data_IF_345570208055
#
_entry.id   IF_345570208055
#
_cell.length_a   1.000
_cell.length_b   1.000
_cell.length_c   1.000
_cell.angle_alpha   90.00
_cell.angle_beta   90.00
_cell.angle_gamma   90.00
#
_symmetry.space_group_name_H-M   'P 1'
#
loop_
_entity.id
_entity.type
_entity.pdbx_description
1 polymer ?
#
# COMPACT_ATOMS: atom_id res chain seq x y z
N UNK A 1 9.05 7.53 26.04
CA UNK A 1 7.55 8.36 25.97
C UNK A 1 6.80 8.00 24.94
N UNK A 2 6.77 7.18 23.98
CA UNK A 2 5.24 6.24 23.31
C UNK A 2 4.86 5.71 24.91
N UNK A 3 5.43 4.59 25.50
CA UNK A 3 4.86 3.80 26.28
C UNK A 3 3.97 4.34 27.74
N UNK A 4 4.25 5.82 27.79
CA UNK A 4 3.93 6.37 28.60
C UNK A 4 2.64 7.08 28.08
N UNK A 5 2.79 7.79 26.65
CA UNK A 5 1.38 7.93 26.11
C UNK A 5 0.21 7.25 26.50
N UNK A 6 0.52 6.00 25.84
CA UNK A 6 -0.20 4.45 25.46
C UNK A 6 -0.55 3.96 27.09
N UNK A 7 0.13 4.46 28.08
CA UNK A 7 -0.31 4.28 29.41
C UNK A 7 -1.30 5.43 29.71
N UNK A 8 -1.14 6.72 29.64
CA UNK A 8 -2.11 7.80 29.75
C UNK A 8 -3.69 7.65 29.06
N UNK A 9 -3.55 7.42 28.15
CA UNK A 9 -4.60 7.52 27.41
C UNK A 9 -5.76 5.71 27.82
N UNK A 10 -5.08 4.54 27.19
CA UNK A 10 -5.28 3.64 27.68
C UNK A 10 -5.75 3.01 29.06
N UNK A 11 -4.80 3.51 30.05
CA UNK A 11 -4.78 2.76 31.09
C UNK A 11 -3.97 1.67 31.08
N UNK A 12 -4.02 0.93 32.54
CA UNK A 12 -3.27 -0.77 32.42
C UNK A 12 -4.32 -1.79 32.01
N UNK A 13 -5.33 -1.16 31.16
CA UNK A 13 -6.57 -2.14 30.65
C UNK A 13 -6.40 -2.63 29.47
N UNK A 14 -6.58 -3.86 29.34
CA UNK A 14 -6.17 -4.13 27.72
C UNK A 14 -6.85 -3.21 26.91
N UNK A 15 -5.93 -3.42 25.61
CA UNK A 15 -6.20 -2.00 24.40
C UNK A 15 -5.76 -2.21 22.85
N UNK A 16 -6.15 -1.95 21.60
CA UNK A 16 -5.68 -1.77 21.03
C UNK A 16 -4.66 -0.33 20.52
N UNK A 17 -3.91 -0.61 20.09
CA UNK A 17 -2.33 0.36 19.39
C UNK A 17 -2.46 0.60 17.56
N UNK A 18 -2.59 1.14 17.17
CA UNK A 18 -2.75 1.38 16.22
C UNK A 18 -0.86 2.08 15.55
N UNK A 19 -0.47 1.46 15.04
CA UNK A 19 1.15 2.34 14.63
C UNK A 19 0.89 2.11 12.96
N UNK A 20 0.92 3.63 12.55
CA UNK A 20 0.86 3.25 10.85
C UNK A 20 2.29 3.66 10.44
N UNK A 21 2.51 3.06 9.30
CA UNK A 21 3.95 3.48 8.62
C UNK A 21 5.01 2.84 9.27
N UNK A 22 5.30 2.27 10.10
CA UNK A 22 6.25 1.67 10.85
C UNK A 22 7.48 2.09 10.41
N UNK A 23 7.85 1.51 8.84
CA UNK A 23 9.15 1.31 8.20
C UNK A 23 9.59 2.62 8.38
N UNK A 24 9.08 3.76 8.23
CA UNK A 24 9.42 5.29 8.79
C UNK A 24 10.26 5.06 9.85
N UNK A 25 10.16 4.54 10.55
CA UNK A 25 11.24 4.75 11.69
C UNK A 25 12.09 3.33 11.78
N UNK A 26 13.65 3.71 12.07
CA UNK A 26 15.05 3.05 11.90
C UNK A 26 14.66 2.44 12.95
N UNK A 27 15.18 1.25 12.82
CA UNK A 27 15.47 0.02 13.61
C UNK A 27 13.76 -0.63 14.23
N UNK A 28 12.63 -0.47 13.26
CA UNK A 28 11.77 -0.46 13.26
C UNK A 28 11.53 -2.40 14.10
N UNK A 29 11.85 -3.47 13.40
CA UNK A 29 12.06 -4.79 13.94
C UNK A 29 11.90 -4.62 15.66
N UNK A 30 13.31 -4.07 15.72
CA UNK A 30 14.09 -3.90 17.38
C UNK A 30 13.15 -3.52 17.94
N UNK A 31 12.37 -1.98 17.56
CA UNK A 31 11.98 -1.54 18.28
C UNK A 31 10.58 -2.33 19.03
N UNK A 32 9.72 -2.33 17.91
CA UNK A 32 8.44 -3.51 18.14
C UNK A 32 8.95 -4.47 18.75
N UNK A 33 10.13 -5.23 18.80
CA UNK A 33 10.34 -6.23 19.99
C UNK A 33 10.28 -6.11 21.37
N UNK A 34 11.16 -4.73 21.87
CA UNK A 34 11.28 -3.83 22.61
C UNK A 34 10.09 -4.10 22.90
N UNK A 35 8.92 -3.51 22.51
CA UNK A 35 7.82 -2.82 23.17
C UNK A 35 6.65 -4.31 23.41
N UNK A 36 7.22 -5.32 22.39
CA UNK A 36 6.31 -6.72 23.00
C UNK A 36 6.47 -7.62 24.15
N UNK A 37 8.53 -7.44 24.36
CA UNK A 37 8.90 -8.32 25.41
C UNK A 37 8.79 -7.86 26.84
N UNK A 38 7.81 -6.30 26.77
CA UNK A 38 7.26 -6.04 28.03
C UNK A 38 5.64 -6.52 28.86
N UNK A 39 5.80 -7.09 27.32
CA UNK A 39 4.38 -8.07 27.73
C UNK A 39 3.32 -7.44 28.57
N UNK A 40 2.94 -6.11 27.76
CA UNK A 40 2.20 -4.97 28.57
C UNK A 40 0.51 -5.58 27.71
N UNK A 41 -0.51 -5.42 28.61
CA UNK A 41 -1.93 -5.75 27.88
C UNK A 41 -2.58 -5.18 26.71
N UNK A 42 -1.59 -4.74 25.65
CA UNK A 42 -2.11 -4.17 24.59
C UNK A 42 -1.45 -4.58 23.41
N UNK A 43 -2.53 -4.88 22.21
CA UNK A 43 -2.00 -5.27 21.53
C UNK A 43 -1.95 -4.24 20.21
N UNK A 44 -0.65 -4.46 19.57
CA UNK A 44 -0.94 -3.53 18.59
C UNK A 44 -0.76 -4.36 17.33
N UNK A 45 -1.49 -3.44 16.25
CA UNK A 45 -1.66 -3.43 14.96
C UNK A 45 -1.00 -2.19 14.19
N UNK A 46 -0.30 -3.05 12.91
CA UNK A 46 0.74 -2.56 12.32
C UNK A 46 0.51 -2.13 10.83
N UNK A 47 0.83 -1.00 10.68
CA UNK A 47 0.45 -0.88 9.15
C UNK A 47 2.06 -0.54 8.46
N UNK A 48 2.22 -1.08 7.15
CA UNK A 48 3.50 -0.21 6.33
C UNK A 48 3.68 -0.45 5.26
N UNK A 49 3.94 0.43 4.01
CA UNK A 49 3.50 0.69 2.85
C UNK A 49 5.11 0.16 1.68
N UNK A 50 5.73 -0.28 2.65
CA UNK A 50 7.60 -0.53 2.31
C UNK A 50 8.01 -1.03 2.05
N UNK A 51 9.26 -1.23 1.21
CA UNK A 51 9.68 -1.86 -0.03
C UNK A 51 9.72 -3.46 0.56
N UNK A 52 9.84 -4.42 0.48
CA UNK A 52 9.93 -5.72 0.55
C UNK A 52 11.36 -6.15 1.43
N UNK A 53 12.24 -5.09 0.99
CA UNK A 53 13.53 -5.74 2.16
C UNK A 53 13.24 -4.69 3.73
N UNK A 54 12.26 -4.03 4.10
CA UNK A 54 12.21 -3.05 4.92
C UNK A 54 10.83 -3.85 5.49
N UNK A 55 9.91 -4.42 4.56
CA UNK A 55 8.98 -5.81 5.46
C UNK A 55 10.02 -6.97 6.34
N UNK A 56 11.14 -7.58 5.21
CA UNK A 56 11.95 -8.70 5.74
C UNK A 56 12.65 -8.39 6.80
N UNK A 57 13.09 -7.33 7.42
CA UNK A 57 13.86 -7.28 8.57
C UNK A 57 13.01 -6.58 9.42
N UNK A 58 12.08 -5.98 9.40
CA UNK A 58 10.55 -6.03 10.69
C UNK A 58 10.31 -7.20 10.67
N UNK A 59 10.20 -8.14 9.98
CA UNK A 59 9.55 -9.44 9.58
C UNK A 59 10.51 -10.33 10.39
N UNK A 60 12.29 -10.47 10.57
CA UNK A 60 13.04 -11.57 10.93
C UNK A 60 13.03 -10.86 12.69
N UNK A 61 12.93 -9.92 12.96
CA UNK A 61 12.93 -9.28 14.16
C UNK A 61 11.64 -10.03 14.81
N UNK A 62 10.41 -10.54 14.73
CA UNK A 62 9.48 -10.65 15.12
C UNK A 62 8.63 -12.33 14.91
N UNK A 63 9.80 -13.15 14.05
CA UNK A 63 9.36 -14.69 14.34
C UNK A 63 8.58 -15.07 14.95
N UNK A 64 7.34 -15.54 14.57
CA UNK A 64 6.72 -16.35 15.66
C UNK A 64 5.33 -15.57 16.03
N UNK A 65 6.29 -13.94 16.81
CA UNK A 65 5.16 -13.61 17.14
C UNK A 65 5.33 -12.85 16.66
N UNK A 66 4.17 -12.70 15.47
CA UNK A 66 3.25 -11.92 14.76
C UNK A 66 2.43 -12.46 13.94
N UNK A 67 1.72 -11.62 13.36
CA UNK A 67 0.01 -12.18 12.45
C UNK A 67 0.33 -11.76 11.21
N UNK A 68 1.02 -12.04 9.99
CA UNK A 68 0.97 -10.97 8.84
C UNK A 68 0.02 -11.34 8.11
N UNK A 69 -0.72 -10.05 7.63
CA UNK A 69 -1.44 -9.76 6.73
C UNK A 69 -1.17 -9.24 5.41
N UNK A 70 -1.50 -9.28 4.49
CA UNK A 70 -1.37 -9.01 3.08
C UNK A 70 -2.08 -8.43 2.28
N UNK A 71 -2.20 -6.99 2.32
CA UNK A 71 -3.71 -6.34 1.37
C UNK A 71 -2.80 -5.84 0.01
N UNK A 72 -3.68 -6.76 -1.10
CA UNK A 72 -3.76 -6.55 -2.17
C UNK A 72 -4.25 -5.20 -2.56
N UNK A 73 -4.64 -4.74 -4.06
CA UNK A 73 -5.41 -4.11 -4.44
C UNK A 73 -6.75 -4.78 -4.70
N UNK A 74 -7.36 -4.22 -4.97
CA UNK A 74 -8.65 -4.93 -5.10
C UNK A 74 -9.30 -5.83 -5.98
N UNK A 75 -9.43 -6.73 -6.34
CA UNK A 75 -10.34 -7.70 -7.47
C UNK A 75 -10.90 -7.11 -8.31
N UNK A 76 -10.81 -8.07 -9.53
CA UNK A 76 -11.95 -8.05 -10.37
C UNK A 76 -13.10 -7.96 -9.45
N UNK A 77 -13.46 -9.05 -9.07
CA UNK A 77 -14.62 -9.26 -8.98
C UNK A 77 -15.52 -8.42 -7.32
N UNK A 78 -14.38 -7.61 -6.83
CA UNK A 78 -14.58 -6.87 -5.32
C UNK A 78 -15.26 -5.73 -6.15
N UNK A 79 -14.36 -4.99 -7.91
CA UNK A 79 -14.42 -3.84 -8.93
C UNK A 79 -15.50 -4.04 -9.18
N UNK A 80 -16.16 -5.19 -9.89
CA UNK A 80 -17.33 -5.47 -10.39
C UNK A 80 -18.75 -5.19 -9.15
N UNK A 81 -18.38 -5.71 -8.04
CA UNK A 81 -18.96 -5.51 -6.71
C UNK A 81 -19.50 -4.51 -6.86
N UNK A 82 -18.68 -3.09 -6.50
CA UNK A 82 -18.64 -2.18 -6.21
C UNK A 82 -19.30 -1.42 -6.99
N UNK A 83 -19.13 -1.65 -8.22
CA UNK A 83 -19.34 -1.16 -10.18
C UNK A 83 -21.02 -1.18 -10.06
N UNK A 84 -21.62 -2.50 -9.36
CA UNK A 84 -22.69 -2.75 -9.63
C UNK A 84 -23.51 -2.85 -8.01
N UNK A 85 -23.06 -1.65 -7.42
CA UNK A 85 -23.76 -1.50 -5.97
C UNK A 85 -24.00 -3.25 -5.32
N UNK A 86 -22.93 -3.83 -5.12
CA UNK A 86 -23.17 -5.44 -4.63
C UNK A 86 -24.61 -5.82 -4.93
N UNK A 87 -25.15 -5.65 -6.08
CA UNK A 87 -26.75 -6.08 -6.42
C UNK A 87 -26.45 -7.67 -6.66
N UNK A 88 -24.95 -8.27 -7.27
CA UNK A 88 -24.84 -9.58 -7.50
C UNK A 88 -23.86 -10.19 -6.96
N UNK A 89 -23.78 -10.11 -5.44
CA UNK A 89 -23.18 -10.75 -4.66
C UNK A 89 -23.35 -12.22 -4.55
N UNK A 90 -22.48 -12.60 -4.45
CA UNK A 90 -22.47 -14.39 -4.48
C UNK A 90 -23.34 -15.05 -6.11
N UNK A 91 -23.58 -14.13 -7.15
CA UNK A 91 -23.83 -14.69 -8.32
C UNK A 91 -23.09 -14.01 -9.45
N UNK A 92 -21.99 -13.45 -9.23
CA UNK A 92 -20.75 -12.79 -10.16
C UNK A 92 -21.03 -13.68 -11.07
N UNK A 93 -20.71 -14.96 -11.18
CA UNK A 93 -20.59 -15.93 -11.85
C UNK A 93 -21.75 -16.10 -13.10
N UNK A 94 -23.21 -15.81 -12.58
CA UNK A 94 -23.94 -15.67 -13.45
C UNK A 94 -24.20 -14.43 -14.40
N UNK A 95 -23.96 -13.53 -13.40
CA UNK A 95 -23.61 -11.81 -13.48
C UNK A 95 -22.62 -12.20 -15.45
N UNK A 96 -21.19 -12.56 -15.01
CA UNK A 96 -21.01 -12.22 -16.55
C UNK A 96 -21.37 -13.01 -17.54
N UNK A 97 -21.73 -14.23 -17.32
CA UNK A 97 -22.55 -15.19 -18.56
C UNK A 97 -23.68 -14.48 -18.91
N UNK A 98 -24.85 -13.69 -18.31
CA UNK A 98 -25.92 -13.31 -18.90
C UNK A 98 -25.07 -11.34 -19.36
N UNK A 99 -24.45 -10.72 -18.99
CA UNK A 99 -24.11 -9.62 -18.68
C UNK A 99 -23.09 -8.97 -19.93
N UNK A 100 -22.62 -9.87 -20.79
CA UNK A 100 -21.62 -10.50 -21.44
C UNK A 100 -20.92 -8.95 -21.91
N UNK A 101 -21.57 -8.37 -21.93
CA UNK A 101 -21.18 -6.89 -23.09
C UNK A 101 -20.83 -5.47 -21.89
N UNK A 102 -21.69 -5.78 -20.67
CA UNK A 102 -21.12 -4.77 -19.78
C UNK A 102 -20.42 -5.91 -18.86
N UNK A 103 -20.08 -6.87 -18.78
CA UNK A 103 -18.40 -7.74 -18.45
C UNK A 103 -17.31 -7.02 -18.97
N UNK A 104 -17.89 -7.10 -19.97
CA UNK A 104 -16.31 -6.78 -21.38
C UNK A 104 -16.13 -5.07 -20.51
N UNK A 105 -16.69 -4.48 -20.56
CA UNK A 105 -16.79 -3.27 -20.47
C UNK A 105 -15.95 -2.74 -19.52
N UNK A 106 -16.31 -3.43 -17.96
CA UNK A 106 -16.24 -3.22 -16.65
C UNK A 106 -14.75 -4.14 -16.55
N UNK A 107 -14.05 -4.89 -17.16
CA UNK A 107 -13.17 -5.70 -17.59
C UNK A 107 -12.36 -4.58 -18.52
N UNK A 108 -12.66 -4.02 -19.27
CA UNK A 108 -11.59 -3.04 -19.55
C UNK A 108 -11.30 -1.79 -19.12
N UNK A 109 -12.87 -1.23 -18.32
CA UNK A 109 -12.05 -0.50 -17.19
C UNK A 109 -11.14 -0.72 -15.73
N UNK A 110 -11.36 -2.83 -15.75
CA UNK A 110 -9.82 -2.27 -15.02
C UNK A 110 -8.56 -2.99 -15.25
N UNK A 111 -8.50 -3.45 -16.51
CA UNK A 111 -7.47 -3.52 -17.22
C UNK A 111 -6.73 -2.18 -17.42
N UNK A 112 -7.47 -1.12 -17.56
CA UNK A 112 -7.00 0.40 -17.67
C UNK A 112 -6.14 0.90 -16.38
N UNK A 113 -7.24 1.10 -16.12
CA UNK A 113 -7.23 1.77 -14.32
C UNK A 113 -6.48 1.21 -13.29
N UNK A 114 -6.60 -0.65 -13.28
CA UNK A 114 -6.50 -1.21 -12.00
C UNK A 114 -7.37 -1.37 -10.64
N UNK A 115 -6.78 -2.03 -10.02
CA UNK A 115 -7.61 -2.29 -8.87
C UNK A 115 -7.39 -1.49 -7.51
N UNK A 116 -6.61 0.11 -7.37
CA UNK A 116 -6.47 0.68 -6.94
C UNK A 116 -7.46 1.48 -6.22
N UNK A 117 -7.72 1.03 -4.91
CA UNK A 117 -8.94 1.41 -4.26
C UNK A 117 -9.29 3.07 -4.13
N UNK A 118 -8.29 3.75 -4.30
CA UNK A 118 -8.55 5.59 -4.70
C UNK A 118 -8.92 5.45 -6.10
N UNK A 119 -8.61 5.10 -7.04
CA UNK A 119 -8.08 5.27 -8.49
C UNK A 119 -10.10 4.48 -8.68
N UNK A 120 -10.48 2.98 -7.72
CA UNK A 120 -11.50 2.99 -8.37
C UNK A 120 -12.70 3.55 -8.06
N UNK A 121 -12.95 4.45 -7.14
CA UNK A 121 -13.70 5.13 -6.01
C UNK A 121 -13.80 6.61 -7.20
N UNK A 122 -12.95 6.95 -8.13
CA UNK A 122 -13.44 7.98 -9.08
C UNK A 122 -14.02 7.79 -9.75
N UNK A 123 -15.06 8.88 -9.95
CA UNK A 123 -15.98 8.79 -11.09
C UNK A 123 -15.70 9.32 -12.63
N UNK A 124 -14.77 10.78 -12.84
CA UNK A 124 -14.54 10.82 -13.98
C UNK A 124 -13.27 10.21 -14.74
N UNK A 125 -13.17 9.81 -15.70
CA UNK A 125 -11.56 9.28 -16.43
C UNK A 125 -10.82 10.37 -16.13
N UNK A 126 -10.70 11.30 -16.05
CA UNK A 126 -10.08 12.99 -15.97
C UNK A 126 -9.31 12.76 -14.41
N UNK A 127 -9.91 12.34 -12.97
CA UNK A 127 -9.38 12.23 -11.67
C UNK A 127 -8.73 10.80 -11.92
N UNK A 128 -9.31 9.94 -12.62
CA UNK A 128 -8.39 8.37 -12.51
C UNK A 128 -7.38 8.64 -13.45
N UNK A 129 -6.67 9.15 -14.21
CA UNK A 129 -5.84 8.99 -14.80
C UNK A 129 -4.63 10.30 -14.35
N UNK A 130 -5.51 11.49 -13.45
CA UNK A 130 -4.23 12.12 -12.18
C UNK A 130 -3.80 11.55 -11.37
N UNK A 131 -5.22 10.80 -10.61
CA UNK A 131 -4.39 9.41 -9.66
C UNK A 131 -3.47 8.32 -10.09
N UNK A 132 -3.58 7.96 -11.03
CA UNK A 132 -3.14 6.56 -11.57
C UNK A 132 -1.70 7.32 -11.43
N UNK A 133 -1.08 8.67 -12.36
CA UNK A 133 -0.06 9.52 -12.63
C UNK A 133 0.62 9.76 -11.57
N UNK A 134 -0.40 10.30 -10.29
CA UNK A 134 0.53 10.46 -8.75
C UNK A 134 1.19 9.44 -8.07
N UNK A 135 0.17 8.24 -8.29
CA UNK A 135 0.46 6.73 -7.93
C UNK A 135 1.79 6.49 -8.62
N UNK A 136 2.14 6.41 -9.72
CA UNK A 136 2.62 6.20 -10.61
C UNK A 136 4.28 7.24 -10.30
N UNK A 137 4.44 8.19 -10.40
CA UNK A 137 5.48 9.12 -10.35
C UNK A 137 5.75 8.87 -8.43
N UNK A 138 4.89 8.75 -7.70
CA UNK A 138 5.20 7.92 -6.17
C UNK A 138 6.29 6.99 -6.00
N UNK A 139 5.81 5.88 -6.67
CA UNK A 139 6.21 4.76 -6.67
C UNK A 139 7.84 5.10 -7.53
N UNK A 140 7.60 5.63 -8.74
CA UNK A 140 9.11 6.01 -9.33
C UNK A 140 10.31 6.48 -8.56
N UNK A 141 9.57 7.62 -7.75
CA UNK A 141 10.52 8.56 -6.94
C UNK A 141 11.23 7.65 -5.58
N UNK A 142 9.97 6.33 -5.30
CA UNK A 142 10.33 5.54 -4.39
C UNK A 142 11.79 4.47 -4.61
N UNK A 143 11.13 3.91 -5.83
CA UNK A 143 11.99 3.14 -6.22
C UNK A 143 13.68 3.56 -7.09
N UNK A 144 13.59 4.88 -7.20
CA UNK A 144 14.74 5.60 -7.84
C UNK A 144 15.54 5.66 -6.74
N UNK A 145 14.85 6.45 -5.43
CA UNK A 145 15.59 6.64 -4.26
C UNK A 145 16.14 5.50 -3.76
N UNK A 146 15.50 4.34 -3.66
CA UNK A 146 15.87 2.99 -3.34
C UNK A 146 17.45 2.48 -3.87
N UNK A 147 17.40 2.68 -4.90
CA UNK A 147 17.89 2.39 -6.24
C UNK A 147 19.19 3.28 -6.07
N UNK A 148 19.16 4.57 -5.97
CA UNK A 148 19.94 5.56 -5.78
C UNK A 148 20.88 5.42 -4.44
N UNK A 149 19.93 5.36 -3.44
CA UNK A 149 20.85 4.95 -2.30
C UNK A 149 21.64 3.38 -1.78
N UNK A 150 21.25 3.04 -3.23
CA UNK A 150 21.87 1.49 -3.26
C UNK A 150 23.25 2.07 -3.89
N UNK A 151 23.15 2.95 -4.97
CA UNK A 151 24.46 3.08 -5.90
C UNK A 151 24.66 4.96 -5.27
N UNK A 152 25.38 4.98 -4.27
CA UNK A 152 25.88 6.07 -4.57
C UNK A 152 27.14 6.89 -5.41
N UNK A 153 26.40 7.56 -6.16
CA UNK A 153 26.91 8.58 -6.72
C UNK A 153 26.21 9.78 -7.60
N UNK A 154 26.48 10.82 -6.66
CA UNK A 154 25.30 12.04 -7.60
C UNK A 154 25.32 12.64 -8.66
N UNK A 155 26.52 11.59 -9.28
CA UNK A 155 27.12 11.75 -10.92
C UNK A 155 25.61 10.98 -11.67
N UNK A 156 25.16 10.39 -11.65
CA UNK A 156 23.53 9.80 -12.29
C UNK A 156 22.64 10.77 -12.16
N UNK A 157 21.85 11.35 -11.48
CA UNK A 157 20.88 12.13 -11.18
C UNK A 157 20.90 13.41 -12.25
N UNK A 158 22.39 13.91 -11.77
CA UNK A 158 22.02 14.94 -13.50
C UNK A 158 22.38 14.76 -14.87
N UNK A 159 23.14 13.63 -15.36
CA UNK A 159 22.63 12.65 -16.73
C UNK A 159 21.66 12.92 -17.47
N UNK A 160 20.73 11.50 -15.89
CA UNK A 160 19.42 11.05 -16.22
C UNK A 160 18.37 12.48 -16.59
N UNK A 161 18.62 13.40 -16.02
CA UNK A 161 18.08 14.67 -15.67
C UNK A 161 17.79 15.90 -17.20
N UNK A 162 18.85 15.71 -17.30
CA UNK A 162 19.36 16.24 -18.73
C UNK A 162 19.24 15.63 -19.81
N UNK A 163 19.13 14.30 -19.84
CA UNK A 163 18.40 13.40 -21.10
C UNK A 163 17.00 13.09 -21.26
N UNK A 164 16.78 13.01 -20.18
CA UNK A 164 15.03 12.77 -20.81
C UNK A 164 14.53 14.15 -20.81
N UNK A 165 14.94 15.10 -20.74
CA UNK A 165 14.23 16.62 -21.12
C UNK A 165 14.70 17.28 -22.34
N UNK A 166 16.34 16.48 -22.86
CA UNK A 166 16.31 16.92 -24.02
C UNK A 166 15.60 16.18 -25.02
N UNK A 167 15.44 15.33 -25.26
CA UNK A 167 14.32 14.11 -25.62
C UNK A 167 13.02 14.57 -25.93
N UNK A 168 12.13 15.28 -25.08
CA UNK A 168 10.98 15.69 -25.20
C UNK A 168 11.22 16.98 -25.92
N UNK A 169 11.79 17.98 -26.41
CA UNK A 169 12.07 19.04 -26.82
C UNK A 169 12.56 18.95 -28.30
N UNK A 170 12.58 18.18 -28.84
CA UNK A 170 12.99 17.87 -30.57
C UNK A 170 11.53 16.72 -31.07
#
# INVERSE_FOLDING_TARGET
KLMGKIQLEIGKKQGYVFIDEIQRKSDAGIFLKGIYDQNLPYKLIISGSGSVELKEQIYESLVGQKRVFELSTITFDEFVSFKTDYRYEGRLEEFYLIEKQKTKNLLEEYLVFGGYPRVVLEETMEEKVKLMDEIYQSYLEKDLSYLLRVQKTESFFKKLTSGIWKRLLF
#
